data_IF_518189728223
#
_entry.id   IF_518189728223
#
_cell.length_a   1.000
_cell.length_b   1.000
_cell.length_c   1.000
_cell.angle_alpha   90.00
_cell.angle_beta   90.00
_cell.angle_gamma   90.00
#
_symmetry.space_group_name_H-M   'P 1'
#
loop_
_entity.id
_entity.type
_entity.pdbx_description
1 polymer ?
#
# COMPACT_ATOMS: atom_id res chain seq x y z
N UNK A 1 26.78 15.37 -43.40
CA UNK A 1 26.10 14.78 -41.78
C UNK A 1 26.41 13.29 -41.11
N UNK A 2 26.74 13.14 -40.30
CA UNK A 2 26.99 11.77 -39.49
C UNK A 2 25.29 11.40 -39.77
N UNK A 3 25.22 9.24 -40.03
CA UNK A 3 24.31 9.09 -39.91
C UNK A 3 24.14 8.07 -38.42
N UNK A 4 25.06 8.67 -37.41
CA UNK A 4 25.58 7.70 -36.68
C UNK A 4 24.29 8.36 -35.61
N UNK A 5 23.20 7.62 -34.66
CA UNK A 5 22.75 7.71 -33.93
C UNK A 5 23.69 7.81 -32.27
N UNK A 6 23.28 8.03 -31.18
CA UNK A 6 23.64 8.93 -30.05
C UNK A 6 23.44 6.71 -29.16
N UNK A 7 24.01 7.27 -28.55
CA UNK A 7 23.97 5.88 -27.89
C UNK A 7 23.36 6.47 -27.00
N UNK A 8 22.47 5.24 -26.22
CA UNK A 8 21.37 5.57 -25.33
C UNK A 8 22.09 6.17 -23.61
N UNK A 9 23.07 6.27 -23.40
CA UNK A 9 23.03 6.87 -22.63
C UNK A 9 23.66 8.66 -22.85
N UNK A 10 24.18 8.38 -23.94
CA UNK A 10 24.66 9.79 -24.60
C UNK A 10 23.10 10.27 -24.64
N UNK A 11 22.26 9.72 -24.97
CA UNK A 11 20.76 10.47 -25.53
C UNK A 11 20.09 10.94 -24.40
N UNK A 12 20.03 9.78 -22.95
CA UNK A 12 19.79 10.12 -21.81
C UNK A 12 19.77 11.48 -21.42
N UNK A 13 21.52 11.77 -21.14
CA UNK A 13 21.69 13.18 -20.86
C UNK A 13 21.46 14.71 -21.93
N UNK A 14 20.75 13.93 -22.46
CA UNK A 14 19.97 14.85 -23.55
C UNK A 14 18.68 15.52 -23.19
N UNK A 15 17.91 14.19 -22.67
CA UNK A 15 16.84 14.71 -22.16
C UNK A 15 16.72 14.77 -20.67
N UNK A 16 15.78 15.79 -20.01
CA UNK A 16 15.56 16.01 -18.72
C UNK A 16 14.86 14.74 -18.08
N UNK A 17 15.08 13.28 -18.67
CA UNK A 17 14.52 12.25 -17.83
C UNK A 17 14.94 11.98 -16.29
N UNK A 18 16.52 12.67 -16.02
CA UNK A 18 16.96 12.45 -14.68
C UNK A 18 16.07 13.07 -14.01
N UNK A 19 16.08 14.46 -13.94
CA UNK A 19 15.51 15.39 -13.70
C UNK A 19 13.39 15.00 -13.13
N UNK A 20 13.00 14.17 -14.32
CA UNK A 20 11.52 13.55 -13.85
C UNK A 20 11.73 12.75 -13.08
N UNK A 21 12.85 11.64 -13.02
CA UNK A 21 12.73 10.86 -12.27
C UNK A 21 13.56 11.35 -10.62
N UNK A 22 14.22 12.37 -10.41
CA UNK A 22 14.50 13.12 -8.94
C UNK A 22 13.04 13.85 -8.34
N UNK A 23 12.32 14.73 -9.47
CA UNK A 23 10.82 14.96 -8.88
C UNK A 23 10.60 13.92 -8.18
N UNK A 24 9.79 12.91 -9.52
CA UNK A 24 9.18 11.99 -8.37
C UNK A 24 9.16 11.16 -7.69
N UNK A 25 10.76 10.81 -7.45
CA UNK A 25 11.21 10.56 -6.15
C UNK A 25 11.31 11.48 -4.82
N UNK A 26 11.48 12.77 -5.29
CA UNK A 26 11.44 14.05 -4.58
C UNK A 26 9.85 13.78 -3.26
N UNK A 27 8.91 14.29 -4.66
CA UNK A 27 7.64 14.32 -4.11
C UNK A 27 6.81 13.20 -3.57
N UNK A 28 7.22 11.92 -4.06
CA UNK A 28 7.02 10.71 -3.46
C UNK A 28 7.38 10.94 -1.73
N UNK A 29 8.28 10.76 -1.54
CA UNK A 29 8.69 10.78 0.21
C UNK A 29 8.24 11.79 0.71
N UNK A 30 7.83 11.11 2.18
CA UNK A 30 7.42 11.69 3.24
C UNK A 30 8.45 13.13 3.76
N UNK A 31 8.13 13.92 3.98
CA UNK A 31 8.97 15.02 4.42
C UNK A 31 9.24 14.57 5.70
N UNK A 32 10.31 15.34 6.06
CA UNK A 32 10.98 15.08 7.60
C UNK A 32 9.66 15.75 8.60
N UNK A 33 8.76 16.58 8.76
CA UNK A 33 7.58 16.63 9.46
C UNK A 33 6.72 15.79 8.75
N UNK A 34 6.30 15.19 7.73
CA UNK A 34 5.46 14.30 7.90
C UNK A 34 5.99 13.10 8.46
N UNK A 35 7.27 12.52 8.25
CA UNK A 35 7.29 11.92 9.30
C UNK A 35 7.63 11.46 10.37
N UNK A 36 7.80 12.77 11.40
CA UNK A 36 7.19 12.60 12.48
C UNK A 36 6.33 12.89 12.82
N UNK A 37 5.00 12.93 12.05
CA UNK A 37 3.78 12.91 12.63
C UNK A 37 3.40 11.22 12.18
N UNK A 38 4.21 10.47 11.10
CA UNK A 38 4.07 9.15 10.86
C UNK A 38 4.29 8.23 12.26
N UNK A 39 5.34 8.94 12.67
CA UNK A 39 6.26 8.17 13.88
C UNK A 39 4.83 8.29 14.92
N UNK A 40 4.83 9.15 15.25
CA UNK A 40 3.05 9.27 16.43
C UNK A 40 2.28 8.42 16.30
N UNK A 41 1.86 8.48 15.03
CA UNK A 41 0.72 7.47 14.26
C UNK A 41 0.91 5.96 14.28
N UNK A 42 2.17 5.48 14.00
CA UNK A 42 2.45 4.04 13.60
C UNK A 42 2.45 4.11 15.81
N UNK A 43 3.59 4.82 16.03
CA UNK A 43 3.52 5.05 18.07
C UNK A 43 2.04 4.10 18.32
N UNK A 44 1.08 4.95 18.10
CA UNK A 44 -0.36 5.27 18.62
C UNK A 44 -1.34 3.82 17.95
N UNK A 45 -0.79 2.79 16.94
CA UNK A 45 -1.63 1.86 16.63
C UNK A 45 -0.50 0.52 17.27
N UNK A 46 0.69 0.69 17.42
CA UNK A 46 1.39 0.03 18.38
C UNK A 46 1.00 -0.03 20.07
N UNK A 47 0.53 1.07 20.51
CA UNK A 47 -0.02 1.07 21.52
C UNK A 47 -1.42 0.60 22.01
N UNK A 48 -2.27 0.94 21.11
CA UNK A 48 -3.55 0.17 20.84
C UNK A 48 -3.74 -1.29 21.05
N UNK A 49 -2.20 -1.78 20.07
CA UNK A 49 -2.49 -2.87 19.82
C UNK A 49 -1.67 -4.01 21.42
N UNK A 50 -0.98 -3.34 22.03
CA UNK A 50 -0.33 -3.92 22.86
C UNK A 50 -1.31 -4.08 24.37
N UNK A 51 -2.38 -3.26 24.49
CA UNK A 51 -3.44 -2.88 25.43
C UNK A 51 -4.07 -4.20 25.31
N UNK A 52 -3.59 -5.18 26.65
CA UNK A 52 -4.63 -6.63 26.60
C UNK A 52 -6.38 -6.03 27.05
N UNK A 53 -6.95 -6.56 26.34
CA UNK A 53 -8.56 -6.30 26.72
C UNK A 53 -8.91 -7.15 28.05
N UNK A 54 -8.67 -6.30 28.77
CA UNK A 54 -8.89 -6.83 30.56
C UNK A 54 -10.90 -6.94 30.52
N UNK A 55 -11.35 -8.04 30.72
CA UNK A 55 -13.22 -7.83 30.73
C UNK A 55 -13.28 -7.19 31.83
N UNK A 56 -12.71 -6.28 32.63
CA UNK A 56 -13.38 -5.78 33.76
C UNK A 56 -13.47 -4.47 33.40
N UNK A 57 -13.51 -4.13 31.45
CA UNK A 57 -13.16 -2.92 30.98
C UNK A 57 -14.68 -2.55 30.32
N UNK A 58 -15.56 -3.52 30.48
CA UNK A 58 -16.99 -3.55 29.58
C UNK A 58 -17.76 -2.64 30.45
N UNK A 59 -17.74 -2.03 31.03
CA UNK A 59 -18.05 -1.14 31.57
C UNK A 59 -17.74 -0.03 31.92
N UNK A 60 -16.81 0.52 30.81
CA UNK A 60 -16.39 2.00 30.45
C UNK A 60 -16.53 1.53 29.34
N UNK A 61 -17.01 3.15 28.42
CA UNK A 61 -17.16 2.66 27.00
C UNK A 61 -15.73 2.91 26.24
N UNK A 62 -14.64 2.58 26.78
CA UNK A 62 -13.57 2.45 26.02
C UNK A 62 -13.33 1.18 25.14
N UNK A 63 -14.00 0.98 23.71
CA UNK A 63 -14.12 -0.05 23.13
C UNK A 63 -13.22 -0.28 22.01
N UNK A 64 -12.08 -0.94 22.64
CA UNK A 64 -10.40 -1.12 22.40
C UNK A 64 -10.64 -1.37 20.66
N UNK A 65 -11.50 -2.39 20.05
CA UNK A 65 -11.81 -2.23 18.82
C UNK A 65 -12.01 -1.44 17.50
N UNK A 66 -12.40 -0.65 18.25
CA UNK A 66 -12.84 0.86 17.64
C UNK A 66 -11.81 1.65 17.51
N UNK A 67 -11.18 2.06 18.66
CA UNK A 67 -9.58 2.45 18.99
C UNK A 67 -9.07 1.94 17.84
N UNK A 68 -8.81 0.39 17.86
CA UNK A 68 -7.62 -0.26 17.05
C UNK A 68 -8.10 -0.09 15.67
N UNK A 69 -9.44 -0.08 15.15
CA UNK A 69 -9.84 0.59 13.78
C UNK A 69 -9.47 1.82 13.25
N UNK A 70 -9.69 2.46 14.59
CA UNK A 70 -9.38 4.29 14.22
C UNK A 70 -7.85 4.52 13.98
N UNK A 71 -7.46 3.76 14.79
CA UNK A 71 -5.62 4.38 14.65
C UNK A 71 -5.03 3.44 13.52
N UNK A 72 -5.42 2.56 12.79
CA UNK A 72 -5.12 2.18 11.53
C UNK A 72 -5.82 2.88 10.77
N UNK A 73 -6.75 3.04 10.21
CA UNK A 73 -7.61 3.95 9.60
C UNK A 73 -6.74 5.20 9.40
N UNK A 74 -6.60 6.26 10.29
CA UNK A 74 -6.06 6.98 10.40
C UNK A 74 -4.33 6.94 9.88
N UNK A 75 -3.75 6.24 10.03
CA UNK A 75 -2.49 5.99 9.56
C UNK A 75 -2.46 5.46 8.33
N UNK A 76 -3.36 4.46 7.44
CA UNK A 76 -3.54 4.51 6.30
C UNK A 76 -3.68 5.39 5.54
N UNK A 77 -4.99 6.59 6.17
CA UNK A 77 -5.18 7.51 5.56
C UNK A 77 -4.25 8.64 4.92
N UNK A 78 -3.35 8.91 6.15
CA UNK A 78 -2.63 9.54 6.45
C UNK A 78 -1.23 9.15 5.29
N UNK A 79 -0.99 8.16 5.40
CA UNK A 79 -0.28 7.82 4.12
C UNK A 79 -0.29 7.75 2.80
N UNK A 80 -1.63 7.56 2.40
CA UNK A 80 -2.12 7.73 0.96
C UNK A 80 -2.27 9.31 0.90
N UNK A 81 -2.36 10.29 1.43
CA UNK A 81 -2.72 11.42 1.16
C UNK A 81 -1.30 12.21 1.12
N UNK A 82 -0.15 11.88 2.38
CA UNK A 82 0.83 12.71 2.06
C UNK A 82 2.09 11.85 1.37
N UNK A 83 1.31 10.86 0.71
CA UNK A 83 1.96 10.08 -0.97
C UNK A 83 1.69 11.08 -1.82
N UNK A 84 1.99 12.23 -1.50
CA UNK A 84 1.42 13.16 -2.74
C UNK A 84 0.38 13.36 -4.06
N UNK A 85 -0.05 12.04 -4.54
CA UNK A 85 -0.73 11.63 -5.34
C UNK A 85 -1.89 11.50 -5.53
N UNK A 86 -2.35 11.22 -4.13
CA UNK A 86 -3.50 10.98 -4.24
C UNK A 86 -5.04 11.84 -3.24
N UNK A 87 -6.13 11.85 -3.50
CA UNK A 87 -6.93 12.30 -2.39
C UNK A 87 -7.96 11.14 -2.11
N UNK A 88 -8.14 11.59 -0.45
CA UNK A 88 -8.77 9.87 0.02
C UNK A 88 -9.70 9.99 0.47
N UNK A 89 -10.64 9.44 0.32
CA UNK A 89 -12.44 10.12 0.64
C UNK A 89 -12.49 8.58 1.48
N UNK A 90 -12.47 9.37 3.17
CA UNK A 90 -12.85 7.83 4.10
C UNK A 90 -14.52 7.51 4.43
N UNK A 91 -14.33 6.22 4.73
CA UNK A 91 -15.74 5.67 5.32
C UNK A 91 -16.64 6.19 4.28
N UNK A 92 -16.80 5.54 3.43
CA UNK A 92 -17.56 5.45 2.04
C UNK A 92 -18.76 4.41 2.22
N UNK A 93 -20.10 5.17 2.37
CA UNK A 93 -21.18 4.17 2.29
C UNK A 93 -21.85 3.94 1.36
N UNK A 94 -21.77 2.82 0.46
CA UNK A 94 -22.55 2.72 -0.51
C UNK A 94 -23.66 1.95 -0.46
N UNK A 95 -25.01 1.26 -0.98
CA UNK A 95 -26.32 0.86 -0.50
C UNK A 95 -26.18 -0.59 0.08
N UNK A 96 -24.52 -1.34 -0.24
CA UNK A 96 -24.45 -2.71 0.31
C UNK A 96 -23.04 -2.68 1.24
N UNK A 97 -22.00 -1.91 1.33
CA UNK A 97 -20.77 -2.08 1.95
C UNK A 97 -20.66 -0.72 2.25
N UNK A 98 -19.85 -0.34 3.59
CA UNK A 98 -18.78 0.58 3.92
C UNK A 98 -17.38 0.08 3.37
N UNK A 99 -17.07 1.60 2.30
CA UNK A 99 -15.18 1.00 2.01
C UNK A 99 -14.45 1.98 3.18
N UNK A 100 -13.50 1.70 3.88
CA UNK A 100 -13.47 2.34 4.93
C UNK A 100 -12.30 3.49 4.05
N UNK A 101 -11.35 3.01 2.93
CA UNK A 101 -10.96 4.20 2.20
C UNK A 101 -11.03 3.79 0.80
N UNK A 102 -11.82 5.23 -0.15
CA UNK A 102 -11.58 5.18 -1.80
C UNK A 102 -10.48 6.19 -2.11
N UNK A 103 -9.61 6.02 -3.03
CA UNK A 103 -8.39 6.87 -2.98
C UNK A 103 -8.44 7.19 -4.80
N UNK A 104 -8.80 8.54 -4.93
CA UNK A 104 -8.13 9.06 -5.96
C UNK A 104 -7.29 9.39 -7.02
N UNK A 105 -7.05 9.33 -7.78
CA UNK A 105 -5.66 9.97 -8.49
C UNK A 105 -6.04 11.67 -8.45
N UNK A 106 -4.93 12.27 -7.80
CA UNK A 106 -5.08 13.91 -7.98
C UNK A 106 -4.48 14.13 -9.13
N UNK A 107 -4.60 15.67 -9.11
CA UNK A 107 -4.03 16.14 -10.76
C UNK A 107 -2.34 15.76 -10.92
N UNK A 108 -1.44 15.88 -9.79
CA UNK A 108 -0.18 15.13 -10.04
C UNK A 108 -0.22 13.85 -9.82
N UNK A 109 -1.28 13.13 -9.61
CA UNK A 109 -1.51 11.09 -9.55
C UNK A 109 -1.42 11.16 -11.10
N UNK A 110 -2.03 12.07 -11.91
CA UNK A 110 -2.38 12.04 -13.48
C UNK A 110 -1.24 12.16 -14.01
N UNK A 111 -0.94 13.45 -14.00
CA UNK A 111 0.74 13.66 -14.45
C UNK A 111 1.59 12.56 -14.52
N UNK A 112 2.12 12.28 -13.51
CA UNK A 112 3.07 10.99 -13.15
C UNK A 112 2.31 9.61 -13.26
N UNK A 113 1.50 9.41 -13.77
CA UNK A 113 0.30 7.76 -13.46
C UNK A 113 1.60 6.89 -13.95
N UNK A 114 2.71 7.11 -15.17
CA UNK A 114 3.31 5.88 -15.90
C UNK A 114 4.51 5.62 -14.69
N UNK A 115 4.54 6.38 -13.84
CA UNK A 115 5.87 6.26 -12.52
C UNK A 115 4.90 5.40 -11.59
N UNK A 116 3.54 5.33 -11.44
CA UNK A 116 3.10 5.07 -10.22
C UNK A 116 3.10 3.35 -10.52
N UNK A 117 2.48 2.65 -9.74
CA UNK A 117 2.56 1.26 -9.72
C UNK A 117 1.62 0.76 -9.75
N UNK A 118 0.55 2.24 -9.17
CA UNK A 118 -1.01 1.96 -9.62
C UNK A 118 -0.83 2.94 -10.80
N UNK A 119 -2.27 3.10 -11.44
CA UNK A 119 -2.89 4.15 -12.94
C UNK A 119 -3.94 4.26 -12.89
N UNK A 120 -4.53 5.28 -13.42
CA UNK A 120 -5.70 5.31 -13.41
C UNK A 120 -6.52 4.88 -15.11
N UNK A 121 -5.59 4.54 -15.91
CA UNK A 121 -5.92 3.70 -16.92
C UNK A 121 -6.72 2.46 -16.66
N UNK A 122 -6.10 1.82 -15.54
CA UNK A 122 -6.73 0.43 -15.13
C UNK A 122 -7.82 0.72 -14.46
N UNK A 123 -7.37 1.74 -13.05
CA UNK A 123 -8.20 2.06 -11.84
C UNK A 123 -8.85 3.54 -11.65
N UNK A 124 -10.43 3.70 -12.04
CA UNK A 124 -10.92 4.93 -11.58
C UNK A 124 -10.38 5.70 -10.40
N UNK A 125 -10.31 4.39 -9.18
CA UNK A 125 -10.25 4.57 -7.87
C UNK A 125 -9.45 3.33 -7.13
N UNK A 126 -8.30 3.80 -6.35
CA UNK A 126 -8.10 2.43 -5.65
C UNK A 126 -8.82 2.62 -4.57
N UNK A 127 -9.25 0.97 -3.57
CA UNK A 127 -9.85 0.42 -2.86
C UNK A 127 -8.70 0.23 -1.47
N UNK A 128 -9.48 0.64 -0.44
CA UNK A 128 -8.63 -0.03 0.70
C UNK A 128 -9.44 -0.41 2.04
N UNK A 129 -9.42 -1.33 2.61
CA UNK A 129 -9.81 -1.68 3.65
C UNK A 129 -9.08 -1.84 5.17
N UNK A 130 -9.08 -1.77 6.10
CA UNK A 130 -8.71 -1.71 7.46
C UNK A 130 -9.10 -2.49 8.33
N UNK A 131 -8.66 -3.69 8.74
CA UNK A 131 -8.83 -4.43 9.86
C UNK A 131 -7.77 -5.33 10.58
N UNK A 132 -7.75 -4.53 11.99
CA UNK A 132 -7.44 -4.31 13.16
C UNK A 132 -7.54 -5.43 13.78
N UNK A 133 -7.56 -6.61 13.65
CA UNK A 133 -7.89 -7.85 14.59
C UNK A 133 -6.42 -8.20 15.77
N UNK A 134 -7.17 -8.92 16.41
CA UNK A 134 -5.74 -9.56 17.54
C UNK A 134 -5.44 -10.66 16.77
N UNK A 135 -5.51 -10.89 15.55
CA UNK A 135 -5.00 -12.46 14.90
C UNK A 135 -5.07 -12.06 13.48
N UNK A 136 -4.63 -12.90 12.64
CA UNK A 136 -3.83 -12.54 10.63
C UNK A 136 -5.48 -12.48 10.52
N UNK A 137 -5.45 -11.98 9.12
CA UNK A 137 -7.00 -11.56 8.08
C UNK A 137 -6.97 -12.84 7.30
N UNK A 138 -8.31 -13.28 7.74
CA UNK A 138 -8.76 -15.03 7.03
C UNK A 138 -9.35 -14.62 5.17
N UNK A 139 -9.47 -15.79 4.75
CA UNK A 139 -10.15 -15.44 3.10
C UNK A 139 -11.46 -14.80 2.88
N UNK A 140 -12.38 -14.74 4.20
CA UNK A 140 -13.31 -14.20 4.19
C UNK A 140 -12.86 -12.62 3.90
N UNK A 141 -12.15 -12.18 4.20
CA UNK A 141 -11.32 -10.04 3.95
C UNK A 141 -11.02 -10.61 2.67
N UNK A 142 -9.80 -11.16 2.53
CA UNK A 142 -9.83 -11.50 0.51
C UNK A 142 -10.44 -11.33 0.09
N UNK A 143 -11.44 -12.06 -0.13
CA UNK A 143 -12.48 -12.38 -0.61
C UNK A 143 -13.92 -10.67 -0.74
N UNK A 144 -13.84 -10.52 0.59
CA UNK A 144 -15.30 -8.97 0.41
C UNK A 144 -14.07 -8.02 -0.48
N UNK A 145 -13.07 -7.78 0.21
CA UNK A 145 -12.05 -6.88 -0.61
C UNK A 145 -11.90 -7.11 -2.16
N UNK A 146 -11.49 -8.17 -2.83
CA UNK A 146 -11.63 -8.27 -3.66
C UNK A 146 -13.27 -8.16 -4.62
N UNK A 147 -14.50 -8.77 -4.03
CA UNK A 147 -15.68 -7.97 -4.58
C UNK A 147 -15.89 -6.75 -4.41
N UNK A 148 -15.42 -6.26 -3.53
CA UNK A 148 -15.36 -4.46 -3.54
C UNK A 148 -14.45 -3.85 -4.42
N UNK A 149 -13.24 -3.96 -4.75
CA UNK A 149 -12.46 -3.76 -5.62
C UNK A 149 -12.90 -4.29 -7.17
N UNK A 150 -13.41 -5.03 -7.19
CA UNK A 150 -14.60 -5.62 -8.86
C UNK A 150 -15.56 -4.88 -8.77
N UNK A 151 -16.18 -4.27 -7.87
CA UNK A 151 -17.77 -3.38 -8.21
C UNK A 151 -17.50 -2.36 -8.31
N UNK A 152 -15.74 -1.85 -7.74
CA UNK A 152 -15.33 -0.39 -7.94
C UNK A 152 -15.00 0.03 -9.15
N UNK A 153 -14.76 -1.01 -10.31
CA UNK A 153 -13.87 -0.86 -11.20
C UNK A 153 -12.23 -0.44 -11.35
N UNK A 154 -11.43 -1.07 -9.90
CA UNK A 154 -10.60 -0.98 -9.68
C UNK A 154 -9.75 -2.30 -10.07
N UNK A 155 -8.59 -2.58 -10.06
CA UNK A 155 -7.50 -3.44 -10.03
C UNK A 155 -6.43 -3.94 -9.30
N UNK A 156 -6.90 -2.70 -8.07
CA UNK A 156 -5.99 -2.74 -7.11
C UNK A 156 -6.62 -2.65 -5.62
N UNK A 157 -7.04 -3.83 -4.59
CA UNK A 157 -7.42 -4.11 -3.93
C UNK A 157 -6.45 -3.83 -2.29
N UNK A 158 -6.38 -2.55 -1.48
CA UNK A 158 -5.40 -2.88 -0.56
C UNK A 158 -6.15 -3.62 0.82
N UNK A 159 -5.38 -4.19 1.47
CA UNK A 159 -6.19 -4.84 3.03
C UNK A 159 -4.93 -4.13 3.92
N UNK A 160 -5.43 -3.34 4.83
CA UNK A 160 -4.07 -3.23 5.89
C UNK A 160 -4.40 -3.60 6.99
N UNK A 161 -3.74 -4.47 8.04
CA UNK A 161 -3.90 -5.15 8.95
C UNK A 161 -2.80 -4.99 9.97
N UNK A 162 -2.97 -5.13 11.39
CA UNK A 162 -2.05 -4.89 12.41
C UNK A 162 -1.22 -6.69 11.99
N UNK A 163 -1.40 -7.61 11.92
CA UNK A 163 -0.40 -8.71 11.85
C UNK A 163 -0.88 -9.89 10.53
N UNK A 164 -1.09 -8.65 9.12
CA UNK A 164 -0.95 -9.66 8.39
C UNK A 164 -2.06 -10.58 8.28
N UNK A 165 -2.09 -11.22 6.75
CA UNK A 165 -2.42 -12.21 6.45
C UNK A 165 -2.59 -13.91 6.77
N UNK A 166 -3.35 -14.48 7.27
CA UNK A 166 -3.11 -15.83 7.22
C UNK A 166 -2.61 -16.80 6.79
N UNK A 167 -1.29 -17.10 6.57
CA UNK A 167 -0.95 -18.65 5.55
C UNK A 167 -0.09 -19.75 6.86
N UNK A 168 -0.37 -20.90 6.12
CA UNK A 168 0.33 -21.79 6.74
C UNK A 168 1.55 -22.24 5.48
N UNK A 169 1.25 -21.85 4.37
CA UNK A 169 2.41 -21.90 3.34
C UNK A 169 2.60 -21.19 2.19
N UNK A 170 3.05 -21.07 1.15
CA UNK A 170 2.80 -19.77 -0.11
C UNK A 170 1.60 -19.67 -0.70
N UNK A 171 0.51 -21.01 -0.76
CA UNK A 171 -0.35 -21.06 -1.71
C UNK A 171 -1.97 -21.43 -0.92
N UNK A 172 -1.90 -21.64 0.47
CA UNK A 172 -3.03 -21.73 1.20
C UNK A 172 -3.50 -20.56 1.78
N UNK A 173 -5.31 -20.37 2.67
CA UNK A 173 -5.65 -19.93 3.76
C UNK A 173 -5.49 -18.17 2.42
N UNK A 174 -5.64 -17.29 3.29
CA UNK A 174 -5.69 -15.43 3.11
C UNK A 174 -4.18 -15.33 1.84
N UNK A 175 -2.97 -15.98 1.88
CA UNK A 175 -2.32 -15.24 0.88
C UNK A 175 -2.39 -16.00 -0.31
N UNK A 176 -2.91 -17.27 -0.06
CA UNK A 176 -2.88 -18.41 -1.41
C UNK A 176 -4.18 -17.87 -2.68
N UNK A 177 -5.40 -17.40 -1.48
CA UNK A 177 -6.53 -17.22 -2.29
C UNK A 177 -5.80 -15.31 -3.07
N UNK A 178 -5.33 -14.97 -2.65
CA UNK A 178 -4.83 -13.62 -3.02
C UNK A 178 -3.80 -13.75 -4.37
N UNK A 179 -3.00 -15.04 -4.04
CA UNK A 179 -2.02 -15.63 -5.96
C UNK A 179 -3.61 -16.24 -6.52
N UNK A 180 -4.14 -16.88 -6.16
CA UNK A 180 -5.76 -17.40 -7.07
C UNK A 180 -6.25 -16.57 -8.01
N UNK A 181 -6.81 -15.64 -6.63
CA UNK A 181 -7.34 -14.02 -7.69
C UNK A 181 -6.63 -13.56 -8.68
N UNK A 182 -5.42 -13.56 -8.39
CA UNK A 182 -4.70 -12.52 -9.07
C UNK A 182 -4.51 -13.32 -11.03
N UNK A 183 -4.43 -14.93 -10.74
CA UNK A 183 -4.22 -15.92 -11.52
C UNK A 183 -5.83 -15.53 -12.36
N UNK A 184 -6.80 -15.39 -11.66
CA UNK A 184 -7.44 -16.08 -12.96
C UNK A 184 -8.04 -14.95 -13.85
N UNK A 185 -6.96 -14.23 -14.24
CA UNK A 185 -6.79 -13.51 -15.75
C UNK A 185 -5.54 -13.77 -16.54
N UNK A 186 -6.10 -13.85 -17.61
CA UNK A 186 -4.35 -14.35 -18.53
C UNK A 186 -3.93 -13.14 -18.53
N UNK A 187 -4.22 -11.75 -19.33
CA UNK A 187 -3.55 -10.28 -19.27
C UNK A 187 -3.03 -9.60 -18.06
N UNK A 188 -2.08 -8.94 -18.33
CA UNK A 188 -1.32 -8.45 -16.75
C UNK A 188 -2.58 -7.48 -16.73
N UNK A 189 -2.75 -6.93 -17.57
CA UNK A 189 -3.90 -5.13 -17.32
C UNK A 189 -5.43 -5.83 -17.25
N UNK A 190 -5.60 -7.12 -17.10
CA UNK A 190 -6.82 -7.70 -16.34
C UNK A 190 -6.63 -7.73 -15.48
N UNK A 191 -5.45 -8.28 -14.99
CA UNK A 191 -5.52 -9.20 -13.33
C UNK A 191 -6.36 -7.81 -12.19
N UNK A 192 -6.54 -8.67 -10.73
CA UNK A 192 -6.76 -7.72 -9.96
C UNK A 192 -5.75 -7.93 -8.45
N UNK A 193 -5.05 -7.22 -8.55
CA UNK A 193 -4.44 -7.45 -7.47
C UNK A 193 -4.68 -7.15 -5.70
N UNK A 194 -4.99 -8.28 -4.83
CA UNK A 194 -4.84 -7.65 -3.52
C UNK A 194 -3.93 -7.93 -2.65
N UNK A 195 -3.46 -6.51 -2.74
CA UNK A 195 -1.48 -6.16 -1.90
C UNK A 195 -2.19 -5.80 -0.44
N UNK A 196 -1.96 -6.77 0.16
CA UNK A 196 -1.56 -6.54 2.00
C UNK A 196 -0.27 -5.94 2.30
N UNK A 197 -0.80 -4.83 3.60
CA UNK A 197 -0.07 -4.12 4.65
C UNK A 197 0.00 -4.80 6.20
N UNK A 198 0.97 -4.91 6.42
CA UNK A 198 1.25 -5.35 7.85
C UNK A 198 2.30 -4.18 9.03
N UNK A 199 2.13 -4.64 9.88
CA UNK A 199 3.18 -3.66 10.85
C UNK A 199 4.47 -3.36 10.39
N UNK A 200 5.18 -4.79 9.99
CA UNK A 200 6.78 -4.58 9.14
C UNK A 200 6.48 -4.17 8.54
N UNK A 201 5.94 -3.91 7.53
CA UNK A 201 5.91 -2.88 6.14
C UNK A 201 5.85 -1.24 6.55
N UNK A 202 4.78 -0.74 8.00
CA UNK A 202 4.70 0.17 8.42
C UNK A 202 6.25 0.86 9.07
N UNK A 203 6.50 0.01 9.99
CA UNK A 203 8.07 -0.14 10.33
C UNK A 203 9.21 0.12 9.16
N UNK A 204 9.21 -0.53 8.32
CA UNK A 204 9.93 -0.32 7.11
C UNK A 204 9.77 1.23 6.99
N UNK A 205 9.00 1.71 6.46
CA UNK A 205 8.27 3.23 6.27
C UNK A 205 8.70 4.21 7.34
N UNK A 206 8.94 3.80 8.61
CA UNK A 206 9.07 4.48 9.66
C UNK A 206 10.65 4.88 9.73
N UNK A 207 11.64 3.81 8.94
CA UNK A 207 13.03 3.70 8.92
C UNK A 207 13.21 4.01 7.49
N UNK A 208 12.47 4.74 6.60
CA UNK A 208 12.72 5.58 5.73
C UNK A 208 12.35 4.96 4.02
N UNK A 209 12.03 3.81 4.27
CA UNK A 209 11.21 3.07 3.14
C UNK A 209 10.02 3.99 2.51
N UNK A 210 10.25 4.13 1.16
CA UNK A 210 9.14 4.64 0.25
C UNK A 210 7.92 3.72 0.35
N UNK A 211 7.05 4.24 0.59
CA UNK A 211 5.50 3.76 0.43
C UNK A 211 5.24 3.45 -1.00
N UNK A 212 5.26 4.12 -1.76
CA UNK A 212 4.69 3.41 -3.20
C UNK A 212 5.86 2.22 -3.65
N UNK A 213 7.36 2.87 -3.18
CA UNK A 213 7.69 1.64 -3.62
C UNK A 213 7.62 0.27 -3.14
N UNK A 214 7.24 0.01 -1.83
CA UNK A 214 6.42 -0.80 -1.56
C UNK A 214 5.48 -1.56 -2.28
N UNK A 215 4.63 -0.64 -2.39
CA UNK A 215 3.45 -1.20 -3.28
C UNK A 215 3.62 -1.64 -4.56
N UNK A 216 4.83 -1.01 -5.17
CA UNK A 216 5.63 -1.46 -6.33
C UNK A 216 6.15 -3.05 -5.90
N UNK A 217 6.85 -3.28 -4.88
CA UNK A 217 7.69 -4.24 -4.65
C UNK A 217 6.53 -5.46 -4.44
N UNK A 218 5.66 -5.60 -4.00
CA UNK A 218 4.47 -6.00 -2.96
C UNK A 218 3.60 -6.33 -4.69
N UNK A 219 3.87 -5.53 -5.53
CA UNK A 219 2.59 -5.87 -7.57
C UNK A 219 3.92 -6.84 -7.74
N UNK A 220 5.38 -6.49 -7.62
CA UNK A 220 5.71 -7.61 -8.91
C UNK A 220 6.33 -8.75 -7.71
N UNK A 221 6.14 -8.80 -6.43
CA UNK A 221 6.21 -10.02 -5.44
C UNK A 221 5.09 -11.01 -5.99
N UNK A 222 3.92 -10.43 -6.08
CA UNK A 222 2.49 -11.39 -6.56
C UNK A 222 3.00 -11.49 -8.58
N UNK A 223 3.35 -10.77 -9.47
CA UNK A 223 3.49 -10.97 -10.70
C UNK A 223 5.09 -11.83 -10.71
N UNK A 224 5.96 -11.89 -10.07
CA UNK A 224 6.77 -12.98 -10.24
C UNK A 224 6.78 -14.54 -9.22
N UNK A 225 5.76 -13.87 -8.32
CA UNK A 225 5.56 -15.53 -7.32
C UNK A 225 6.78 -15.41 -6.38
N UNK A 226 7.36 -14.53 -6.11
CA UNK A 226 8.21 -14.27 -4.90
C UNK A 226 8.59 -13.31 -3.82
N UNK A 227 9.08 -13.27 -2.78
CA UNK A 227 8.72 -12.75 -1.71
C UNK A 227 9.03 -11.17 -1.69
N UNK A 228 8.91 -10.36 -1.06
CA UNK A 228 8.90 -8.70 -1.19
C UNK A 228 10.32 -8.44 -1.20
N UNK A 229 10.84 -9.55 0.37
CA UNK A 229 12.13 -9.13 0.34
C UNK A 229 13.30 -9.47 -0.60
N UNK A 230 13.27 -9.93 -1.16
CA UNK A 230 13.87 -10.26 -2.40
C UNK A 230 14.38 -9.42 -3.60
N UNK A 231 13.04 -8.33 -4.00
CA UNK A 231 12.46 -7.50 -4.95
C UNK A 231 13.44 -5.96 -3.66
N UNK A 232 13.55 -5.98 -2.94
CA UNK A 232 13.87 -4.62 -2.14
C UNK A 232 15.63 -4.60 -2.53
N UNK A 233 15.94 -3.37 -3.03
CA UNK A 233 17.09 -3.40 -3.19
C UNK A 233 17.61 -2.29 -1.55
N UNK A 234 18.92 -3.06 -0.94
CA UNK A 234 19.18 -1.99 0.13
C UNK A 234 19.41 -0.71 -0.01
N UNK A 235 18.76 0.45 0.61
CA UNK A 235 18.91 2.11 0.58
C UNK A 235 20.37 2.40 0.56
N UNK A 236 21.20 2.71 0.04
CA UNK A 236 22.73 3.61 0.19
C UNK A 236 23.34 3.53 1.74
N UNK A 237 22.10 4.62 2.36
CA UNK A 237 22.26 4.88 3.86
C UNK A 237 22.70 2.97 4.72
N UNK A 238 22.68 2.13 4.07
CA UNK A 238 22.50 0.76 5.15
C UNK A 238 24.11 0.52 4.63
N UNK A 239 24.92 0.70 3.90
CA UNK A 239 26.27 0.56 3.58
C UNK A 239 27.57 1.50 4.06
N UNK A 240 26.97 2.47 5.13
CA UNK A 240 27.47 3.56 6.02
C UNK A 240 27.94 3.04 7.60
N UNK A 241 26.87 1.72 7.61
CA UNK A 241 27.54 1.24 9.32
C UNK A 241 28.49 -0.01 9.33
N UNK A 242 29.61 0.29 8.74
CA UNK A 242 30.44 -0.78 9.24
C UNK A 242 32.19 0.02 9.64
#
# INVERSE_FOLDING_TARGET
MSSAGYSPLDYLKFTDIDDVEEHFNTLSKLSDEDMLEYKVLLENLEEVNKKKVTKTKITQGDNNTLQKGKALENLVSFLWQKSGFFEVHDNIRNSTNEIDQLVEFNFKGIMFEKFLPVNKTNSSFLVSECKNYDKKISVTWVGKLYSLTCTNSSRFGFLFSFHGMAARGGWDSAIGLTKKLFLQKERLDEKISIIDFNIEDFRMISNGANFLHLIKAKIDSLILQTSVSDLISKHPAEEDET
#
